data_IF_926361242367
#
_entry.id   IF_926361242367
#
_cell.length_a   1.000
_cell.length_b   1.000
_cell.length_c   1.000
_cell.angle_alpha   90.00
_cell.angle_beta   90.00
_cell.angle_gamma   90.00
#
_symmetry.space_group_name_H-M   'P 1'
#
loop_
_entity.id
_entity.type
_entity.pdbx_description
1 polymer ?
#
# COMPACT_ATOMS: atom_id res chain seq x y z
N UNK A 1 15.15 -14.01 13.19
CA UNK A 1 15.99 -13.54 11.97
C UNK A 1 15.86 -13.96 11.18
N UNK A 2 16.57 -15.31 10.59
CA UNK A 2 16.04 -16.55 9.39
C UNK A 2 15.40 -16.73 9.08
N UNK A 3 13.80 -17.08 9.95
CA UNK A 3 12.55 -17.05 9.43
C UNK A 3 12.27 -16.16 8.49
N UNK A 4 11.98 -15.01 9.27
CA UNK A 4 11.22 -13.71 8.35
C UNK A 4 12.03 -13.61 7.09
N UNK A 5 13.49 -13.81 7.20
CA UNK A 5 13.82 -13.08 5.78
C UNK A 5 14.04 -14.49 5.05
N UNK A 6 13.27 -15.74 5.18
CA UNK A 6 13.02 -16.85 4.41
C UNK A 6 11.55 -16.38 4.08
N UNK A 7 10.72 -16.13 4.57
CA UNK A 7 9.50 -15.86 4.87
C UNK A 7 9.23 -14.74 4.04
N UNK A 8 10.17 -13.16 4.20
CA UNK A 8 10.14 -12.10 3.01
C UNK A 8 10.88 -12.33 1.45
N UNK A 9 11.77 -13.69 1.38
CA UNK A 9 12.09 -13.83 0.32
C UNK A 9 11.50 -15.00 -0.21
N UNK A 10 10.45 -15.66 0.22
CA UNK A 10 9.80 -16.93 -0.19
C UNK A 10 8.39 -16.08 -0.80
N UNK A 11 8.06 -14.92 0.01
CA UNK A 11 6.95 -14.03 -0.75
C UNK A 11 7.80 -13.59 -2.03
N UNK A 12 8.11 -13.13 -2.04
CA UNK A 12 8.74 -12.23 -3.12
C UNK A 12 9.43 -13.10 -4.26
N UNK A 13 9.76 -14.28 -4.20
CA UNK A 13 10.12 -14.95 -5.02
C UNK A 13 8.81 -16.07 -5.22
N UNK A 14 8.13 -16.60 -4.98
CA UNK A 14 6.75 -17.41 -4.96
C UNK A 14 5.16 -16.81 -4.91
N UNK A 15 5.24 -15.54 -4.25
CA UNK A 15 4.23 -14.58 -5.02
C UNK A 15 4.31 -14.34 -6.45
N UNK A 16 5.46 -13.83 -7.29
CA UNK A 16 6.44 -13.71 -8.36
C UNK A 16 6.54 -14.17 -9.34
N UNK A 17 6.65 -15.73 -8.71
CA UNK A 17 6.68 -17.25 -10.12
C UNK A 17 5.68 -17.09 -10.65
N UNK A 18 5.52 -16.72 -12.12
CA UNK A 18 4.34 -17.21 -13.23
C UNK A 18 4.29 -18.63 -12.97
N UNK A 19 3.22 -18.98 -12.46
CA UNK A 19 2.81 -20.47 -11.83
C UNK A 19 1.25 -20.75 -12.53
N UNK A 20 0.55 -21.98 -12.65
CA UNK A 20 -0.80 -22.20 -13.75
C UNK A 20 -1.82 -22.27 -11.94
N UNK A 21 -2.39 -20.94 -12.35
CA UNK A 21 -3.76 -21.00 -11.12
C UNK A 21 -4.19 -21.96 -10.20
N UNK A 22 -4.01 -23.16 -10.90
CA UNK A 22 -4.07 -24.41 -10.16
C UNK A 22 -3.58 -24.90 -9.20
N UNK A 23 -1.86 -24.88 -9.27
CA UNK A 23 -0.94 -24.76 -8.58
C UNK A 23 -0.47 -23.45 -7.56
N UNK A 24 -0.33 -22.14 -8.41
CA UNK A 24 0.13 -21.11 -7.96
C UNK A 24 -0.87 -20.69 -6.83
N UNK A 25 -2.05 -20.72 -6.53
CA UNK A 25 -3.12 -19.91 -5.49
C UNK A 25 -2.76 -20.99 -4.24
N UNK A 26 -2.76 -22.37 -4.20
CA UNK A 26 -2.84 -23.83 -3.14
C UNK A 26 -0.90 -22.81 -2.69
N UNK A 27 -0.06 -22.57 -3.35
CA UNK A 27 1.04 -22.81 -2.74
C UNK A 27 1.55 -21.47 -2.15
N UNK A 28 1.26 -20.57 -2.88
CA UNK A 28 0.92 -19.19 -2.30
C UNK A 28 0.28 -19.18 -1.04
N UNK A 29 -1.07 -19.49 -0.74
CA UNK A 29 -1.82 -19.85 0.56
C UNK A 29 -1.12 -20.64 1.65
N UNK A 30 -0.29 -21.81 1.19
CA UNK A 30 0.60 -22.37 1.79
C UNK A 30 1.57 -21.45 2.46
N UNK A 31 1.98 -21.22 2.17
CA UNK A 31 3.58 -20.27 2.16
C UNK A 31 3.54 -18.96 2.52
N UNK A 32 2.17 -18.61 2.21
CA UNK A 32 1.80 -16.53 2.44
C UNK A 32 1.25 -17.02 3.71
N UNK A 33 0.25 -17.45 3.81
CA UNK A 33 -0.79 -17.77 5.04
C UNK A 33 0.58 -17.86 6.24
N UNK A 34 0.84 -18.63 6.61
CA UNK A 34 1.93 -18.67 8.03
C UNK A 34 2.65 -17.46 8.02
N UNK A 35 3.25 -17.07 7.13
CA UNK A 35 3.82 -15.38 7.08
C UNK A 35 2.93 -14.39 7.08
N UNK A 36 1.87 -14.77 6.84
CA UNK A 36 0.24 -13.47 7.31
C UNK A 36 0.24 -13.51 8.57
N UNK A 37 0.23 -14.03 9.22
CA UNK A 37 -0.35 -14.80 10.48
C UNK A 37 1.12 -14.59 11.54
N UNK A 38 1.81 -14.99 10.99
CA UNK A 38 2.94 -15.05 11.79
C UNK A 38 3.42 -12.95 12.00
N UNK A 39 3.05 -12.46 10.59
CA UNK A 39 3.38 -11.00 10.72
C UNK A 39 2.31 -9.81 11.47
N UNK A 40 1.31 -10.78 11.78
CA UNK A 40 -0.19 -9.96 12.53
C UNK A 40 0.47 -9.90 14.08
N UNK A 41 1.08 -10.97 14.28
CA UNK A 41 1.54 -11.34 15.62
C UNK A 41 3.18 -10.29 15.76
N UNK A 42 3.75 -9.71 14.97
CA UNK A 42 5.04 -9.02 14.98
C UNK A 42 4.85 -7.66 15.14
N UNK A 43 5.31 -7.32 16.55
CA UNK A 43 5.74 -5.81 16.85
C UNK A 43 6.85 -5.33 15.54
N UNK A 44 6.27 -4.60 14.37
CA UNK A 44 7.36 -4.25 13.65
C UNK A 44 7.86 -3.05 13.60
N UNK A 45 7.15 -2.35 15.18
CA UNK A 45 8.12 -1.20 14.95
C UNK A 45 9.36 -1.13 15.66
N UNK A 46 9.03 -2.23 16.93
CA UNK A 46 11.06 -2.69 16.96
C UNK A 46 11.85 -3.79 15.86
N UNK A 47 10.99 -3.78 14.86
CA UNK A 47 11.61 -4.58 13.43
C UNK A 47 11.91 -3.55 12.39
N UNK A 48 12.69 -1.77 12.32
CA UNK A 48 12.70 -1.36 11.63
C UNK A 48 13.81 -1.44 10.53
N UNK A 49 14.77 -2.90 11.13
CA UNK A 49 15.11 -3.68 9.73
C UNK A 49 14.52 -3.89 8.71
N UNK A 50 13.42 -4.30 8.68
CA UNK A 50 12.88 -4.65 7.50
C UNK A 50 12.35 -4.17 6.68
N UNK A 51 12.12 -2.33 6.67
CA UNK A 51 12.00 -1.67 6.46
C UNK A 51 13.11 -0.90 5.55
N UNK A 52 14.35 -0.76 6.34
CA UNK A 52 15.36 -0.64 5.84
C UNK A 52 16.24 -1.59 4.49
N UNK A 53 15.79 -3.21 5.22
CA UNK A 53 16.20 -3.98 4.01
C UNK A 53 15.14 -3.88 2.90
N UNK A 54 13.63 -3.65 2.72
CA UNK A 54 12.91 -3.33 1.82
C UNK A 54 12.86 -2.43 1.31
N UNK A 55 13.61 -1.13 1.47
CA UNK A 55 13.92 -0.46 0.55
C UNK A 55 15.61 -0.21 -0.14
N UNK A 56 16.59 -0.84 0.96
CA UNK A 56 17.69 -1.42 0.09
C UNK A 56 17.36 -2.25 -0.86
N UNK A 57 16.61 -3.08 -0.91
CA UNK A 57 16.25 -4.12 -1.83
C UNK A 57 15.50 -3.15 -2.77
N UNK A 58 14.36 -2.54 -2.60
CA UNK A 58 13.68 -1.70 -4.19
C UNK A 58 14.46 -0.62 -4.57
N UNK A 59 15.83 -0.15 -4.09
CA UNK A 59 16.53 0.92 -4.40
C UNK A 59 17.77 0.19 -5.01
N UNK A 60 17.81 -1.26 -5.13
CA UNK A 60 18.91 -1.43 -5.73
C UNK A 60 18.80 -2.03 -7.30
N UNK A 61 19.39 -1.07 -8.27
CA UNK A 61 19.54 -1.12 -9.35
C UNK A 61 19.15 -2.72 -10.04
N UNK A 62 19.93 -3.68 -9.65
CA UNK A 62 19.92 -4.80 -10.44
C UNK A 62 18.24 -5.72 -9.61
N UNK A 63 17.93 -5.73 -8.41
CA UNK A 63 16.30 -5.60 -8.25
C UNK A 63 15.41 -4.85 -8.55
N UNK A 64 15.60 -3.62 -8.75
CA UNK A 64 14.88 -3.27 -9.59
C UNK A 64 14.74 -3.35 -11.05
N UNK A 65 15.67 -3.77 -11.70
CA UNK A 65 15.71 -4.23 -13.35
C UNK A 65 14.51 -5.02 -13.17
N UNK A 66 14.73 -6.02 -12.34
CA UNK A 66 13.71 -7.22 -12.29
C UNK A 66 12.17 -7.07 -12.02
N UNK A 67 12.00 -5.85 -10.88
CA UNK A 67 11.05 -5.99 -10.07
C UNK A 67 10.27 -4.74 -11.90
N UNK A 68 10.83 -3.59 -12.17
CA UNK A 68 10.32 -3.20 -13.41
C UNK A 68 9.94 -4.24 -14.47
N UNK A 69 10.13 -5.26 -14.91
CA UNK A 69 10.00 -6.22 -15.48
C UNK A 69 8.89 -7.70 -15.29
N UNK A 70 8.37 -7.32 -13.86
CA UNK A 70 7.24 -8.33 -13.15
C UNK A 70 6.66 -8.06 -12.42
N UNK A 71 6.68 -6.42 -12.38
CA UNK A 71 6.08 -5.44 -10.82
C UNK A 71 5.76 -3.84 -11.58
N UNK A 72 4.42 -3.48 -11.74
CA UNK A 72 4.64 -1.80 -12.36
C UNK A 72 4.54 -1.56 -10.55
N UNK A 73 6.09 -0.96 -10.50
CA UNK A 73 6.54 -0.16 -9.16
C UNK A 73 6.08 1.25 -9.30
N UNK A 74 6.19 1.83 -9.92
CA UNK A 74 5.48 3.12 -10.21
C UNK A 74 3.77 3.07 -9.41
N UNK A 75 3.86 4.06 -8.85
CA UNK A 75 2.27 4.41 -8.90
C UNK A 75 1.93 5.55 -9.73
N UNK A 76 0.75 5.04 -10.66
CA UNK A 76 0.71 6.08 -12.07
C UNK A 76 -0.32 7.69 -11.00
N UNK A 77 -0.20 8.23 -11.69
CA UNK A 77 -0.33 9.57 -11.65
C UNK A 77 -2.45 9.90 -11.20
N UNK A 78 -2.71 8.92 -12.14
CA UNK A 78 -4.08 8.26 -11.98
C UNK A 78 -4.83 7.46 -10.19
N UNK A 79 -3.97 6.64 -9.95
CA UNK A 79 -3.92 5.98 -8.87
C UNK A 79 -3.76 6.64 -8.01
N UNK A 80 -2.86 7.49 -8.13
CA UNK A 80 -1.98 8.33 -6.82
C UNK A 80 -3.10 9.27 -6.68
N UNK A 81 -4.21 9.61 -7.21
CA UNK A 81 -5.06 10.67 -7.17
C UNK A 81 -6.54 10.06 -6.46
N UNK A 82 -6.84 9.11 -7.23
CA UNK A 82 -7.78 8.21 -6.81
C UNK A 82 -7.65 7.72 -5.46
N UNK A 83 -6.66 6.79 -5.24
CA UNK A 83 -6.31 6.49 -3.50
C UNK A 83 -5.83 7.23 -2.86
N UNK A 84 -5.61 8.93 -2.60
CA UNK A 84 -5.42 9.80 -1.98
C UNK A 84 -6.50 9.53 -0.82
N UNK A 85 -6.19 9.87 0.85
CA UNK A 85 -6.45 10.03 2.06
C UNK A 85 -6.80 11.18 2.67
N UNK A 86 -5.42 11.41 2.77
CA UNK A 86 -5.05 13.18 3.26
C UNK A 86 -3.84 13.27 3.81
N UNK A 87 -3.52 13.98 4.55
CA UNK A 87 -2.20 14.41 4.77
C UNK A 87 -2.56 14.41 6.60
N UNK A 88 -1.64 13.66 7.07
CA UNK A 88 -1.61 13.14 8.71
C UNK A 88 -0.12 14.46 9.47
N UNK A 89 -0.91 15.30 9.71
CA UNK A 89 0.05 16.55 10.76
C UNK A 89 0.72 15.32 12.49
N UNK A 90 2.11 15.73 12.02
CA UNK A 90 1.92 15.10 13.76
C UNK A 90 1.64 16.15 14.79
N UNK A 91 1.00 15.85 16.01
CA UNK A 91 1.31 16.72 16.96
C UNK A 91 2.45 17.00 17.18
N UNK A 92 3.14 18.69 17.91
CA UNK A 92 4.41 19.25 17.83
C UNK A 92 5.52 18.62 18.48
N UNK A 93 6.42 18.33 17.77
CA UNK A 93 7.82 17.85 18.46
C UNK A 93 8.00 16.43 17.75
N UNK A 94 6.85 15.38 17.54
CA UNK A 94 6.94 13.60 16.65
C UNK A 94 7.67 14.00 15.62
N UNK A 95 8.05 12.40 14.96
CA UNK A 95 8.02 12.22 13.67
C UNK A 95 6.59 11.71 13.00
N UNK A 96 6.09 12.64 12.22
CA UNK A 96 4.69 12.58 11.50
C UNK A 96 4.29 10.87 10.86
N UNK A 97 5.58 10.32 10.24
CA UNK A 97 5.82 8.56 9.75
C UNK A 97 5.41 7.83 11.33
N UNK A 98 6.15 8.15 11.88
CA UNK A 98 5.87 7.03 13.44
C UNK A 98 4.71 7.94 13.95
N UNK A 99 4.56 8.55 14.07
CA UNK A 99 3.00 8.90 14.96
C UNK A 99 1.91 8.12 14.00
N UNK A 100 2.12 8.41 12.96
CA UNK A 100 0.78 8.27 12.03
C UNK A 100 0.91 6.57 12.65
N UNK A 101 2.10 5.78 12.14
CA UNK A 101 2.14 4.14 12.31
C UNK A 101 1.55 3.73 13.65
N UNK A 102 1.86 4.28 14.66
CA UNK A 102 1.54 3.96 15.77
C UNK A 102 0.10 4.44 15.78
N UNK A 103 -0.78 4.83 15.10
CA UNK A 103 -2.19 5.01 15.70
C UNK A 103 -2.65 4.24 14.49
N UNK A 104 -1.95 4.17 13.36
CA UNK A 104 -2.60 2.94 12.26
C UNK A 104 -2.48 1.57 12.84
N UNK A 105 -1.57 0.68 13.98
CA UNK A 105 -1.84 -0.58 14.56
C UNK A 105 -2.61 -0.17 15.69
N UNK A 106 -2.83 1.06 16.39
CA UNK A 106 -3.99 1.44 17.63
C UNK A 106 -5.55 0.77 16.72
N UNK A 107 -5.59 1.03 15.54
CA UNK A 107 -6.88 1.41 14.59
C UNK A 107 -6.84 -0.24 14.48
N UNK A 108 -5.84 -1.11 14.22
CA UNK A 108 -5.83 -2.61 14.02
C UNK A 108 -5.13 -3.04 12.66
N UNK A 109 -4.59 -1.96 11.87
CA UNK A 109 -3.50 -2.20 10.97
C UNK A 109 -2.18 -3.19 11.43
N UNK A 110 -1.81 -3.59 10.66
CA UNK A 110 -0.95 -4.63 10.63
C UNK A 110 -0.02 -4.44 9.41
N UNK A 111 1.54 -4.25 10.02
CA UNK A 111 2.61 -3.77 8.39
C UNK A 111 2.30 -4.90 7.98
N UNK A 112 2.79 -4.73 6.46
CA UNK A 112 2.46 -5.06 5.45
C UNK A 112 3.88 -5.25 4.17
N UNK A 113 4.81 -6.19 5.43
CA UNK A 113 6.22 -6.22 4.77
C UNK A 113 6.43 -6.64 3.64
N UNK A 114 5.00 -7.41 2.95
CA UNK A 114 5.29 -8.21 1.25
C UNK A 114 4.76 -7.38 0.45
N UNK A 115 4.68 -6.11 0.36
CA UNK A 115 4.08 -5.06 -0.65
C UNK A 115 5.52 -4.84 -0.89
N UNK A 116 5.62 -5.20 -1.97
CA UNK A 116 7.12 -3.94 -3.05
C UNK A 116 7.33 -2.66 -2.55
N UNK A 117 8.16 -2.19 -2.79
CA UNK A 117 8.52 -0.86 -2.74
C UNK A 117 8.17 0.09 -3.88
N UNK A 118 7.00 0.55 -3.46
CA UNK A 118 6.36 1.36 -4.36
C UNK A 118 7.32 2.95 -4.53
N UNK A 119 6.85 3.77 -5.93
CA UNK A 119 7.57 5.14 -5.32
C UNK A 119 6.47 5.76 -6.19
N UNK A 120 6.02 7.11 -6.15
CA UNK A 120 5.29 8.14 -6.66
C UNK A 120 6.72 9.57 -7.79
N UNK A 121 6.37 10.01 -8.27
CA UNK A 121 6.75 11.00 -8.81
C UNK A 121 6.22 12.69 -8.71
N UNK A 122 7.03 12.99 -8.32
CA UNK A 122 6.42 14.53 -7.76
C UNK A 122 8.09 15.47 -7.64
N UNK A 123 8.33 16.12 -9.18
CA UNK A 123 9.81 16.30 -9.47
C UNK A 123 10.53 15.72 -9.64
N UNK A 124 10.46 14.57 -8.07
CA UNK A 124 11.70 14.10 -7.84
C UNK A 124 10.94 12.59 -7.69
N UNK A 125 11.83 11.59 -7.72
CA UNK A 125 11.49 10.43 -6.70
C UNK A 125 10.88 10.62 -5.70
N UNK A 126 9.70 9.98 -5.30
CA UNK A 126 9.49 9.54 -3.35
C UNK A 126 9.43 8.01 -3.25
N UNK A 127 10.05 7.32 -2.51
CA UNK A 127 8.99 6.27 -2.14
C UNK A 127 8.90 5.64 -0.85
N UNK A 128 7.91 5.01 -0.49
CA UNK A 128 6.95 5.07 0.23
C UNK A 128 8.28 4.70 1.19
N UNK A 129 7.28 5.48 2.38
CA UNK A 129 8.09 5.36 3.32
C UNK A 129 7.69 3.43 4.12
N UNK A 130 6.00 3.53 3.92
CA UNK A 130 5.82 2.60 4.49
C UNK A 130 4.56 1.79 4.44
N UNK A 131 4.02 0.75 4.32
CA UNK A 131 2.99 -0.28 4.01
C UNK A 131 2.04 -1.08 5.17
N UNK A 132 0.55 -1.11 5.16
CA UNK A 132 -0.13 -1.43 6.35
C UNK A 132 -1.46 -1.93 5.37
N UNK A 133 -1.73 -2.90 6.06
CA UNK A 133 -3.13 -3.81 5.47
C UNK A 133 -4.05 -3.82 6.97
N UNK A 134 -5.61 -3.77 6.73
CA UNK A 134 -6.10 -4.45 7.48
C UNK A 134 -7.10 -5.12 6.97
N UNK A 135 -7.51 -6.07 7.76
CA UNK A 135 -8.42 -7.38 7.29
C UNK A 135 -8.79 -7.87 8.51
N UNK A 136 -9.97 -8.70 8.29
CA UNK A 136 -10.77 -9.24 9.10
C UNK A 136 -10.42 -10.69 10.04
N UNK A 137 -9.95 -11.11 9.01
CA UNK A 137 -8.86 -12.65 9.26
C UNK A 137 -7.75 -12.31 7.93
N UNK A 138 -7.00 -14.02 9.11
CA UNK A 138 -5.56 -14.07 7.99
C UNK A 138 -6.15 -14.42 6.78
N UNK A 139 -7.51 -15.39 6.76
CA UNK A 139 -7.80 -16.11 5.58
C UNK A 139 -8.92 -14.50 4.82
N UNK A 140 -8.84 -13.69 5.39
CA UNK A 140 -9.91 -12.75 4.54
C UNK A 140 -9.23 -12.50 2.89
N UNK A 141 -10.23 -12.71 1.91
CA UNK A 141 -9.64 -12.54 0.45
C UNK A 141 -9.38 -11.11 0.43
N UNK A 142 -9.70 -10.03 0.76
CA UNK A 142 -9.56 -8.92 0.52
C UNK A 142 -8.88 -8.17 1.84
N UNK A 143 -7.78 -7.29 1.64
CA UNK A 143 -7.50 -5.97 2.51
C UNK A 143 -7.36 -4.43 2.11
N UNK A 144 -7.61 -4.05 3.19
CA UNK A 144 -7.77 -2.26 3.20
C UNK A 144 -6.03 -2.28 3.51
N UNK A 145 -5.31 -1.84 1.93
CA UNK A 145 -3.55 -1.18 2.04
C UNK A 145 -4.11 0.00 2.29
N UNK A 146 -3.28 0.55 3.26
CA UNK A 146 -2.50 1.67 3.37
C UNK A 146 -1.04 1.98 2.82
N UNK A 147 -0.57 3.24 2.18
CA UNK A 147 0.55 3.55 1.88
C UNK A 147 0.85 4.87 2.82
N UNK A 148 2.02 5.02 3.03
CA UNK A 148 2.28 6.23 3.56
C UNK A 148 3.39 7.05 2.67
N UNK A 149 3.46 8.29 2.13
CA UNK A 149 4.71 8.16 2.02
C UNK A 149 4.78 9.80 2.72
N UNK A 150 6.33 10.14 3.20
CA UNK A 150 7.01 11.40 3.74
C UNK A 150 6.44 12.28 3.14
N UNK A 151 6.37 13.35 3.63
CA UNK A 151 5.57 14.61 2.81
C UNK A 151 6.31 16.10 3.71
N UNK A 152 7.52 16.34 3.17
CA UNK A 152 7.98 17.61 4.36
C UNK A 152 7.83 17.12 5.64
N UNK A 153 6.98 18.45 6.79
CA UNK A 153 7.05 17.86 8.09
C UNK A 153 5.68 17.15 8.37
N UNK A 154 5.07 16.62 7.18
CA UNK A 154 3.69 15.60 7.57
C UNK A 154 4.19 14.45 6.54
N UNK A 155 2.93 13.13 6.17
CA UNK A 155 2.70 11.97 5.29
C UNK A 155 1.55 12.26 4.89
N UNK A 156 1.41 11.89 3.53
CA UNK A 156 0.60 11.48 2.83
C UNK A 156 0.19 10.47 3.03
N UNK A 157 -1.36 9.65 3.22
CA UNK A 157 -1.60 8.36 3.50
C UNK A 157 -2.55 8.18 1.89
N UNK A 158 -2.47 6.64 1.36
CA UNK A 158 -3.02 6.49 0.38
C UNK A 158 -3.84 5.48 1.31
N UNK A 159 -5.04 5.03 0.00
CA UNK A 159 -5.75 3.67 0.91
C UNK A 159 -6.61 3.32 -0.80
N UNK A 160 -6.62 1.85 -0.43
CA UNK A 160 -7.26 1.21 -1.42
C UNK A 160 -7.64 -0.28 -0.93
N UNK A 161 -8.55 -1.24 -1.25
CA UNK A 161 -9.54 -2.30 -1.46
C UNK A 161 -8.27 -3.39 -2.53
N UNK A 162 -7.36 -4.39 -1.88
CA UNK A 162 -7.05 -5.23 -3.10
C UNK A 162 -6.73 -6.32 -2.67
N UNK A 163 -7.12 -7.70 -3.49
CA UNK A 163 -6.84 -8.95 -3.05
C UNK A 163 -5.57 -9.24 -1.74
N UNK A 164 -5.99 -10.01 -0.72
CA UNK A 164 -4.81 -10.47 -0.14
C UNK A 164 -4.29 -11.11 -0.31
N UNK A 165 -2.47 -10.89 0.48
CA UNK A 165 -1.22 -11.68 -0.05
C UNK A 165 -1.71 -13.00 0.14
N UNK A 166 -2.54 -13.40 1.16
CA UNK A 166 -2.85 -14.50 2.03
C UNK A 166 -3.95 -15.19 1.37
N UNK A 167 -4.45 -14.68 0.52
CA UNK A 167 -5.66 -15.19 -0.38
C UNK A 167 -5.30 -16.42 -1.65
N UNK A 168 -4.16 -15.77 -2.29
CA UNK A 168 -3.58 -16.45 -3.32
C UNK A 168 -4.16 -16.39 -4.41
N UNK A 169 -3.22 -15.48 -5.57
CA UNK A 169 -3.72 -14.86 -6.84
C UNK A 169 -3.86 -13.66 -6.63
N UNK A 170 -3.90 -13.08 -8.05
CA UNK A 170 -4.39 -11.56 -8.27
C UNK A 170 -4.21 -10.69 -7.36
N UNK A 171 -2.83 -10.60 -6.46
CA UNK A 171 -2.93 -9.96 -5.57
C UNK A 171 -2.76 -7.97 -6.13
N UNK A 172 -2.40 -8.14 -7.32
CA UNK A 172 -2.16 -7.14 -8.26
C UNK A 172 -3.73 -6.78 -8.82
N UNK A 173 -4.71 -7.31 -9.25
CA UNK A 173 -6.10 -6.94 -9.70
C UNK A 173 -6.62 -5.60 -9.37
N UNK A 174 -7.40 -5.15 -10.18
CA UNK A 174 -7.28 -3.47 -10.10
C UNK A 174 -8.08 -3.38 -8.86
N UNK A 175 -7.41 -2.60 -8.21
CA UNK A 175 -7.28 -1.94 -6.75
C UNK A 175 -9.27 -1.00 -7.04
N UNK A 176 -9.57 -1.08 -5.33
CA UNK A 176 -11.06 -0.31 -5.45
C UNK A 176 -10.35 0.86 -4.72
N UNK A 177 -10.07 1.77 -5.06
CA UNK A 177 -9.57 3.03 -4.42
C UNK A 177 -10.81 3.91 -3.60
N UNK A 178 -12.25 3.62 -4.14
CA UNK A 178 -13.13 4.54 -3.75
C UNK A 178 -13.67 3.91 -2.41
N UNK A 179 -14.03 2.63 -2.81
CA UNK A 179 -14.50 2.49 -1.33
C UNK A 179 -13.11 2.33 -0.36
N UNK A 180 -12.21 2.08 -0.56
CA UNK A 180 -10.24 2.16 0.19
C UNK A 180 -10.77 3.32 0.50
N UNK A 181 -10.59 4.33 0.04
CA UNK A 181 -9.98 5.62 0.67
C UNK A 181 -11.54 5.55 1.53
N UNK A 182 -12.58 5.45 1.49
CA UNK A 182 -13.87 5.49 2.25
C UNK A 182 -13.76 5.17 3.30
N UNK A 183 -13.29 3.82 3.38
CA UNK A 183 -13.00 3.23 4.53
C UNK A 183 -11.73 4.06 5.81
N UNK A 184 -10.75 3.80 4.55
CA UNK A 184 -9.41 4.46 5.69
C UNK A 184 -10.14 6.17 6.38
N UNK A 185 -10.64 6.58 5.40
CA UNK A 185 -11.29 8.08 6.28
C UNK A 185 -12.02 7.15 7.06
N UNK A 186 -13.45 6.54 7.77
CA UNK A 186 -13.77 6.54 8.55
C UNK A 186 -13.22 5.74 9.63
N UNK A 187 -12.42 4.97 9.70
CA UNK A 187 -11.45 4.36 10.13
C UNK A 187 -10.72 5.02 10.76
N UNK A 188 -9.84 6.47 10.17
CA UNK A 188 -9.49 7.68 10.76
C UNK A 188 -9.87 8.50 11.75
N UNK A 189 -11.18 8.96 10.80
CA UNK A 189 -11.94 9.69 11.69
C UNK A 189 -12.62 8.92 12.78
N UNK A 190 -13.03 7.96 13.31
CA UNK A 190 -13.22 6.44 14.49
C UNK A 190 -12.17 6.99 15.46
N UNK A 191 -10.69 6.74 15.05
CA UNK A 191 -9.54 6.68 15.83
C UNK A 191 -9.03 8.26 15.83
N UNK A 192 -9.85 9.37 15.70
CA UNK A 192 -9.61 10.26 15.90
C UNK A 192 -8.43 11.00 15.24
N UNK A 193 -7.89 9.98 14.29
CA UNK A 193 -6.42 10.56 13.45
C UNK A 193 -6.61 11.96 12.93
N UNK A 194 -6.23 12.99 13.04
CA UNK A 194 -6.03 14.26 12.24
C UNK A 194 -6.06 14.00 10.74
N UNK A 195 -6.37 14.59 10.32
CA UNK A 195 -5.55 14.50 8.54
C UNK A 195 -6.40 15.87 8.11
N UNK A 196 -5.98 16.38 6.84
CA UNK A 196 -5.99 17.57 5.88
C UNK A 196 -6.28 16.67 4.90
N UNK A 197 -8.03 16.74 4.31
CA UNK A 197 -8.34 16.33 2.81
C UNK A 197 -7.36 17.51 1.80
N UNK A 198 -7.04 16.54 0.77
CA UNK A 198 -6.83 17.80 -0.30
C UNK A 198 -7.72 18.82 -0.83
N UNK A 199 -9.18 18.55 -0.54
CA UNK A 199 -10.34 19.55 -1.09
C UNK A 199 -9.88 20.90 -0.01
N UNK A 200 -9.19 20.63 1.28
CA UNK A 200 -8.86 20.87 2.24
C UNK A 200 -7.92 21.93 2.32
N UNK A 201 -6.45 21.07 1.25
CA UNK A 201 -5.21 21.91 1.94
C UNK A 201 -4.79 22.67 0.70
N UNK A 202 -5.68 22.73 -0.40
CA UNK A 202 -5.45 23.73 -1.63
C UNK A 202 -4.63 23.51 -2.48
N UNK A 203 -3.88 22.61 -2.36
CA UNK A 203 -2.83 21.91 -3.27
C UNK A 203 -3.98 21.14 -4.34
N UNK A 204 -3.37 21.76 -5.70
CA UNK A 204 -3.88 20.71 -6.72
C UNK A 204 -3.52 20.01 -6.94
N UNK A 205 -4.18 19.01 -7.11
CA UNK A 205 -4.33 17.38 -7.91
C UNK A 205 -3.41 17.77 -9.03
N UNK A 206 -1.82 17.42 -9.10
CA UNK A 206 -1.02 17.79 -9.91
C UNK A 206 -1.86 17.67 -11.72
N UNK A 207 -1.47 18.93 -12.18
CA UNK A 207 -2.17 19.00 -13.51
C UNK A 207 -2.68 17.85 -14.34
N UNK A 208 -1.27 17.16 -14.55
CA UNK A 208 -1.56 15.92 -14.90
C UNK A 208 -2.41 14.62 -14.68
N UNK A 209 -2.94 14.95 -13.04
CA UNK A 209 -4.72 14.33 -13.25
C UNK A 209 -5.69 14.37 -13.46
N UNK A 210 -5.95 16.02 -13.85
CA UNK A 210 -7.33 16.11 -13.67
C UNK A 210 -7.60 16.32 -15.38
N UNK A 211 -6.41 16.50 -16.12
CA UNK A 211 -6.84 15.54 -17.90
C UNK A 211 -7.15 14.23 -17.94
N UNK A 212 -6.84 13.19 -16.95
CA UNK A 212 -6.83 11.43 -16.83
C UNK A 212 -8.37 11.24 -16.49
N UNK A 213 -8.85 12.40 -15.45
CA UNK A 213 -10.02 11.88 -15.28
C UNK A 213 -11.50 12.66 -15.96
N UNK A 214 -10.79 13.59 -16.47
CA UNK A 214 -11.60 14.35 -17.55
C UNK A 214 -11.97 13.33 -18.56
N UNK A 215 -10.99 12.43 -19.49
CA UNK A 215 -11.16 11.66 -20.40
C UNK A 215 -12.19 10.31 -20.27
N UNK A 216 -11.89 9.71 -18.68
CA UNK A 216 -12.82 8.68 -18.16
C UNK A 216 -14.19 8.82 -18.34
N UNK A 217 -14.79 9.64 -17.86
CA UNK A 217 -15.89 10.54 -17.20
C UNK A 217 -16.78 10.75 -18.64
N UNK A 218 -16.14 11.08 -20.23
CA UNK A 218 -17.01 11.12 -21.16
C UNK A 218 -17.69 9.71 -21.93
N UNK A 219 -16.92 8.42 -21.43
CA UNK A 219 -17.44 7.34 -22.34
C UNK A 219 -18.55 6.64 -21.24
N UNK A 220 -19.62 6.81 -21.14
CA UNK A 220 -20.11 6.20 -20.43
C UNK A 220 -21.98 7.30 -20.83
N UNK A 221 -22.52 8.10 -21.29
CA UNK A 221 -23.83 8.78 -21.60
C UNK A 221 -24.30 8.44 -22.91
N UNK A 222 -23.33 8.57 -23.79
CA UNK A 222 -24.44 7.71 -25.20
C UNK A 222 -24.72 6.43 -25.55
N UNK A 223 -25.94 5.77 -25.45
CA UNK A 223 -26.07 4.68 -24.68
C UNK A 223 -27.11 3.71 -24.15
N UNK A 224 -28.77 5.12 -23.99
CA UNK A 224 -29.89 4.10 -24.01
C UNK A 224 -30.47 5.57 -25.00
N UNK A 225 -30.92 5.41 -26.16
CA UNK A 225 -32.58 5.21 -26.77
C UNK A 225 -32.67 3.53 -27.46
#
# INVERSE_FOLDING_TARGET
>A
MLVYTAAFVAVTLVGFAPLPDRLERPLQRGLLRPAAWAGGRVDWTAHGWVDRTRRRLGTDPRFRAFTRLVLDDAVSAADEAAGYVGTVDSPAGNDPCAWTERRLVEAGFHRNPTAYLEYRERGRREFEHSSWALRSSVDADHQLHVRLFRSGGSVDVYGHWEPSVAAGGGHYGRPDYRTGVATALAVFDREGIPFGRLDEIGDAVPDDVAEGLGATALVSQDGLE
#
